data_IF_004849275007
#
_entry.id   IF_004849275007
#
_cell.length_a   1.000
_cell.length_b   1.000
_cell.length_c   1.000
_cell.angle_alpha   90.00
_cell.angle_beta   90.00
_cell.angle_gamma   90.00
#
_symmetry.space_group_name_H-M   'P 1'
#
loop_
_entity.id
_entity.type
_entity.pdbx_description
1 polymer ?
#
# COMPACT_ATOMS: atom_id res chain seq x y z
N UNK A 1 4.53 -9.51 -11.94
CA UNK A 1 4.19 -10.14 -10.93
C UNK A 1 5.08 -11.29 -10.34
N UNK A 2 5.13 -12.60 -11.25
CA UNK A 2 5.85 -13.56 -10.84
C UNK A 2 7.16 -13.22 -10.22
N UNK A 3 8.41 -12.58 -11.34
CA UNK A 3 9.10 -12.36 -11.04
C UNK A 3 9.74 -11.42 -9.52
N UNK A 4 8.24 -10.82 -9.05
CA UNK A 4 8.06 -10.19 -7.75
C UNK A 4 8.05 -11.33 -6.67
N UNK A 5 7.72 -12.38 -7.11
CA UNK A 5 7.23 -13.62 -6.24
C UNK A 5 9.04 -14.49 -6.00
N UNK A 6 9.42 -14.39 -7.52
CA UNK A 6 10.95 -15.35 -7.22
C UNK A 6 11.84 -14.44 -6.73
N UNK A 7 12.12 -13.09 -6.46
CA UNK A 7 12.69 -12.26 -5.81
C UNK A 7 12.69 -12.36 -4.20
N UNK A 8 11.47 -12.88 -3.94
CA UNK A 8 10.85 -13.16 -2.36
C UNK A 8 9.89 -11.97 -2.09
N UNK A 9 9.10 -11.10 -2.77
CA UNK A 9 8.01 -10.14 -2.39
C UNK A 9 6.96 -10.89 -2.92
N UNK A 10 5.83 -10.19 -2.21
CA UNK A 10 4.65 -10.29 -2.40
C UNK A 10 4.06 -9.84 -3.67
N UNK A 11 3.06 -10.23 -4.11
CA UNK A 11 2.32 -9.78 -4.75
C UNK A 11 0.92 -8.38 -4.36
N UNK A 12 0.66 -7.31 -4.72
CA UNK A 12 -0.77 -6.71 -4.54
C UNK A 12 -2.20 -7.02 -4.77
N UNK A 13 -2.78 -6.39 -5.24
CA UNK A 13 -4.05 -6.88 -6.61
C UNK A 13 -3.43 -6.98 -7.50
N UNK A 14 -3.94 -7.98 -8.62
CA UNK A 14 -3.29 -7.98 -9.54
C UNK A 14 -4.11 -6.95 -11.03
N UNK A 15 -5.54 -6.35 -10.68
CA UNK A 15 -5.96 -5.49 -11.52
C UNK A 15 -7.25 -4.85 -10.54
N UNK A 16 -7.85 -3.85 -11.05
CA UNK A 16 -9.01 -3.27 -10.48
C UNK A 16 -10.47 -4.08 -10.02
N UNK A 17 -9.86 -5.38 -10.10
CA UNK A 17 -11.46 -6.42 -10.25
C UNK A 17 -11.23 -7.43 -8.83
N UNK A 18 -9.82 -7.49 -8.43
CA UNK A 18 -9.24 -8.15 -6.90
C UNK A 18 -9.88 -7.33 -5.98
N UNK A 19 -9.88 -6.71 -5.57
CA UNK A 19 -9.55 -5.45 -4.17
C UNK A 19 -10.22 -4.34 -4.52
N UNK A 20 -11.03 -3.62 -3.66
CA UNK A 20 -11.42 -2.50 -3.78
C UNK A 20 -9.99 -1.47 -2.95
N UNK A 21 -9.50 -0.65 -3.76
CA UNK A 21 -8.53 0.72 -3.38
C UNK A 21 -9.12 1.81 -3.41
N UNK A 22 -9.61 2.66 -2.40
CA UNK A 22 -9.67 3.54 -2.27
C UNK A 22 -7.90 4.80 -2.46
N UNK A 23 -8.54 5.45 -3.10
CA UNK A 23 -7.72 6.36 -3.53
C UNK A 23 -8.13 8.08 -3.34
N UNK A 24 -7.20 8.61 -3.21
CA UNK A 24 -7.14 10.47 -2.95
C UNK A 24 -8.35 11.28 -4.01
N UNK A 25 -8.35 10.36 -5.47
CA UNK A 25 -9.53 10.95 -6.12
C UNK A 25 -10.84 10.22 -5.83
N UNK A 26 -11.25 9.37 -5.29
CA UNK A 26 -12.13 8.65 -4.60
C UNK A 26 -12.77 9.41 -3.61
N UNK A 27 -11.85 9.30 -2.50
CA UNK A 27 -11.90 10.23 -1.13
C UNK A 27 -12.54 11.36 -1.56
N UNK A 28 -11.95 12.68 -2.64
CA UNK A 28 -12.59 13.61 -3.27
C UNK A 28 -14.03 13.57 -4.22
N UNK A 29 -14.22 12.27 -4.74
CA UNK A 29 -14.91 12.26 -5.40
C UNK A 29 -16.38 11.92 -4.75
N UNK A 30 -15.88 11.11 -3.56
CA UNK A 30 -17.14 11.02 -2.13
C UNK A 30 -17.31 11.71 -1.70
N UNK A 31 -16.42 12.91 -1.38
CA UNK A 31 -16.87 13.78 -0.24
C UNK A 31 -16.18 13.72 1.37
N UNK A 32 -15.08 12.76 1.02
CA UNK A 32 -14.61 12.99 2.42
C UNK A 32 -14.35 10.85 2.54
N UNK A 33 -13.14 10.47 3.49
CA UNK A 33 -12.87 9.41 4.06
C UNK A 33 -13.74 8.72 4.27
N UNK A 34 -14.65 9.30 5.26
CA UNK A 34 -16.01 8.73 5.54
C UNK A 34 -16.97 8.48 4.64
N UNK A 35 -17.68 9.14 3.54
CA UNK A 35 -18.30 8.67 2.36
C UNK A 35 -18.15 7.82 1.28
N UNK A 36 -16.04 7.63 1.52
CA UNK A 36 -15.57 6.78 0.19
C UNK A 36 -15.63 5.36 0.73
N UNK A 37 -15.02 5.51 2.22
CA UNK A 37 -15.38 4.09 3.19
C UNK A 37 -16.77 3.30 3.08
N UNK A 38 -17.94 3.56 3.49
CA UNK A 38 -19.40 3.65 3.17
C UNK A 38 -19.77 3.37 2.14
N UNK A 39 -19.37 4.40 1.01
CA UNK A 39 -20.07 3.88 -0.15
C UNK A 39 -18.80 2.64 -0.62
N UNK A 40 -17.83 2.46 -0.53
CA UNK A 40 -17.03 0.83 -0.80
C UNK A 40 -17.67 -0.10 -0.12
N UNK A 41 -17.74 0.06 1.12
CA UNK A 41 -18.81 -1.48 1.60
C UNK A 41 -20.10 -1.60 1.34
N UNK A 42 -20.91 -0.52 1.06
CA UNK A 42 -22.28 -0.69 0.29
C UNK A 42 -22.27 -1.28 -0.59
N UNK A 43 -21.04 -1.39 -1.52
CA UNK A 43 -20.57 -1.42 -3.13
C UNK A 43 -20.29 -2.89 -3.17
N UNK A 44 -19.69 -3.87 -2.12
CA UNK A 44 -19.11 -5.00 -2.00
C UNK A 44 -19.57 -6.28 -1.15
N UNK A 45 -19.47 -7.54 -1.13
CA UNK A 45 -19.63 -8.09 -0.19
C UNK A 45 -18.42 -8.63 0.67
N UNK A 46 -18.69 -9.28 1.84
CA UNK A 46 -18.32 -9.41 3.38
C UNK A 46 -16.56 -10.15 2.48
N UNK A 47 -16.88 -10.57 1.58
CA UNK A 47 -15.06 -11.51 1.06
C UNK A 47 -14.02 -10.33 0.21
N UNK A 48 -14.52 -9.53 0.15
CA UNK A 48 -13.86 -8.19 -0.79
C UNK A 48 -12.83 -7.10 0.32
N UNK A 49 -11.59 -7.67 -0.05
CA UNK A 49 -10.72 -6.58 0.67
C UNK A 49 -11.04 -4.88 0.28
N UNK A 50 -10.74 -4.37 1.30
CA UNK A 50 -11.50 -2.67 1.09
C UNK A 50 -10.04 -2.34 1.35
N UNK A 51 -8.56 -1.57 0.72
CA UNK A 51 -8.02 -0.83 1.27
C UNK A 51 -8.20 0.86 1.04
N UNK A 52 -7.85 1.68 2.01
CA UNK A 52 -7.80 2.82 1.54
C UNK A 52 -6.30 4.05 1.88
N UNK A 53 -6.14 4.66 0.82
CA UNK A 53 -4.95 5.47 0.49
C UNK A 53 -5.12 6.85 1.10
N UNK A 54 -4.10 7.19 2.24
CA UNK A 54 -4.25 8.26 3.16
C UNK A 54 -2.93 9.00 2.80
N UNK A 55 -2.69 10.27 3.10
CA UNK A 55 -1.80 11.29 3.00
C UNK A 55 -1.35 11.44 4.44
N UNK A 56 -2.61 11.92 5.59
CA UNK A 56 -2.27 12.31 6.32
C UNK A 56 -2.74 11.61 8.02
N UNK A 57 -2.46 11.79 8.91
CA UNK A 57 -2.71 10.87 10.08
C UNK A 57 -4.49 10.98 10.57
N UNK A 58 -4.66 12.48 10.49
CA UNK A 58 -6.18 12.23 10.47
C UNK A 58 -6.80 11.80 9.41
N UNK A 59 -6.84 11.54 8.46
CA UNK A 59 -7.21 10.83 7.78
C UNK A 59 -7.13 9.45 7.66
N UNK A 60 -5.96 8.73 8.26
CA UNK A 60 -6.03 7.56 8.60
C UNK A 60 -6.60 7.40 10.08
N UNK A 61 -6.76 8.19 10.90
CA UNK A 61 -7.77 8.05 12.15
C UNK A 61 -9.03 8.03 12.15
N UNK A 62 -9.91 9.06 10.46
CA UNK A 62 -11.35 8.98 10.29
C UNK A 62 -11.15 7.25 9.48
N UNK A 63 -10.11 7.42 8.96
CA UNK A 63 -10.52 5.54 8.01
C UNK A 63 -10.58 4.49 9.06
N UNK A 64 -9.85 4.73 10.45
CA UNK A 64 -10.06 3.01 11.21
C UNK A 64 -11.38 3.07 11.97
N UNK A 65 -11.91 4.74 12.58
CA UNK A 65 -13.10 4.76 13.27
C UNK A 65 -13.95 4.40 12.49
N UNK A 66 -14.08 4.70 10.82
CA UNK A 66 -15.33 3.80 9.68
C UNK A 66 -14.51 2.63 9.38
N UNK A 67 -13.88 1.88 9.86
CA UNK A 67 -13.75 0.84 9.94
C UNK A 67 -12.39 -0.10 8.62
N UNK A 68 -11.56 0.78 8.36
CA UNK A 68 -11.00 0.34 7.84
C UNK A 68 -10.18 -0.73 8.29
N UNK A 69 -9.43 -1.68 7.35
CA UNK A 69 -8.36 -2.90 7.56
C UNK A 69 -7.44 -3.05 7.01
N UNK A 70 -7.13 -1.98 6.35
CA UNK A 70 -6.27 -2.01 5.01
C UNK A 70 -5.56 -0.65 4.84
N UNK A 71 -4.62 0.06 5.33
CA UNK A 71 -4.36 1.69 5.35
C UNK A 71 -3.02 1.93 4.05
N UNK A 72 -3.24 2.45 3.40
CA UNK A 72 -2.12 2.87 2.65
C UNK A 72 -1.77 4.00 2.94
N UNK A 73 -0.68 4.47 3.75
CA UNK A 73 -0.10 5.73 3.93
C UNK A 73 0.90 6.26 2.95
N UNK A 74 0.39 7.07 2.23
CA UNK A 74 1.39 7.56 1.15
C UNK A 74 2.15 8.59 1.37
N UNK A 75 4.01 8.59 1.13
CA UNK A 75 4.99 9.85 1.37
C UNK A 75 5.16 10.21 2.15
N UNK A 76 4.44 9.59 3.54
CA UNK A 76 4.73 9.86 5.03
C UNK A 76 5.57 10.05 5.38
N UNK A 77 6.43 11.14 6.43
CA UNK A 77 7.76 10.98 6.71
C UNK A 77 8.29 9.76 7.93
N UNK A 78 8.91 9.56 7.78
CA UNK A 78 10.10 8.55 9.34
C UNK A 78 9.04 8.34 10.53
N UNK A 79 8.55 9.43 11.32
CA UNK A 79 8.13 10.07 12.49
C UNK A 79 6.73 10.20 12.67
N UNK A 80 6.01 10.43 10.89
CA UNK A 80 4.81 9.75 10.78
C UNK A 80 4.55 8.46 10.78
N UNK A 81 5.29 7.75 10.07
CA UNK A 81 4.95 6.31 10.00
C UNK A 81 5.28 5.68 11.35
N UNK A 82 5.86 5.92 12.20
CA UNK A 82 6.31 5.50 13.82
C UNK A 82 4.61 6.11 14.78
N UNK A 83 4.25 7.07 14.70
CA UNK A 83 3.21 7.34 15.07
C UNK A 83 1.87 6.81 14.34
N UNK A 84 1.65 6.71 13.03
CA UNK A 84 0.66 5.49 12.84
C UNK A 84 0.90 4.40 13.33
N UNK A 85 1.76 3.43 13.23
CA UNK A 85 1.90 2.04 14.27
C UNK A 85 1.48 2.85 15.37
N UNK A 86 2.05 3.26 16.27
CA UNK A 86 1.53 3.41 17.68
C UNK A 86 0.05 3.77 17.75
N UNK A 87 -0.53 4.92 16.74
CA UNK A 87 -1.94 4.85 16.47
C UNK A 87 -3.19 3.86 16.37
N UNK A 88 -2.47 3.01 15.08
CA UNK A 88 -2.98 1.82 15.08
C UNK A 88 -3.53 0.75 15.76
N UNK A 89 -2.59 0.23 16.65
CA UNK A 89 -2.99 -0.23 18.10
C UNK A 89 -3.49 -1.83 17.58
N UNK A 90 -2.85 -2.20 16.18
CA UNK A 90 -3.30 -3.18 14.95
C UNK A 90 -4.71 -3.32 14.50
N UNK A 91 -5.17 -2.32 14.64
CA UNK A 91 -6.20 -2.12 14.35
C UNK A 91 -6.71 -2.67 12.70
N UNK A 92 -5.49 -1.99 11.94
CA UNK A 92 -5.33 -2.60 10.99
C UNK A 92 -4.08 -3.06 9.75
N UNK A 93 -4.30 -2.95 9.00
CA UNK A 93 -2.46 -3.72 8.07
C UNK A 93 -2.29 -2.20 7.92
N UNK A 94 -1.02 -2.19 8.32
CA UNK A 94 -0.09 -0.40 7.28
C UNK A 94 0.81 -0.89 6.32
N UNK A 95 0.32 -0.54 5.11
CA UNK A 95 1.03 -0.63 4.71
C UNK A 95 2.11 0.78 3.99
N UNK A 96 3.09 1.61 3.77
CA UNK A 96 3.87 2.50 3.61
C UNK A 96 4.10 2.49 2.08
N UNK A 97 3.72 3.27 1.42
CA UNK A 97 4.12 3.74 -0.16
C UNK A 97 4.78 5.02 -0.82
N UNK A 98 5.28 5.09 -1.74
CA UNK A 98 5.50 6.33 -2.25
C UNK A 98 7.52 6.93 -2.43
N UNK A 99 8.13 6.81 -2.62
CA UNK A 99 9.23 7.09 -2.78
C UNK A 99 9.85 6.08 -2.23
N UNK A 100 10.08 4.67 -2.20
CA UNK A 100 10.46 3.48 -1.87
C UNK A 100 11.58 3.25 -2.55
N UNK A 101 12.49 3.50 -2.23
CA UNK A 101 14.21 3.35 -2.65
C UNK A 101 14.75 2.05 -1.60
N UNK A 102 16.55 1.32 -2.57
CA UNK A 102 16.75 0.70 -1.52
C UNK A 102 17.47 1.08 -0.17
N UNK A 103 17.73 2.71 -0.89
CA UNK A 103 18.12 3.37 0.45
C UNK A 103 17.49 3.60 1.67
N UNK A 104 16.16 3.48 1.29
CA UNK A 104 14.76 3.98 2.36
C UNK A 104 14.17 2.74 3.47
N UNK A 105 14.44 1.57 2.32
CA UNK A 105 13.31 0.50 2.36
C UNK A 105 13.71 0.12 3.62
N UNK A 106 14.86 0.21 4.44
CA UNK A 106 15.24 -0.29 5.66
C UNK A 106 14.71 0.76 7.23
N UNK A 107 14.63 1.79 6.78
CA UNK A 107 14.33 2.64 7.54
C UNK A 107 13.27 2.70 8.27
N UNK A 108 11.89 2.46 6.80
CA UNK A 108 10.67 2.44 6.84
C UNK A 108 10.35 1.12 7.37
N UNK A 109 10.63 -0.26 7.29
CA UNK A 109 10.81 -1.05 7.97
C UNK A 109 11.09 -1.11 9.43
N UNK A 110 12.08 -0.26 9.86
CA UNK A 110 11.88 -0.10 11.17
C UNK A 110 11.07 0.79 12.09
N UNK A 111 9.94 1.16 11.09
CA UNK A 111 8.97 2.04 11.87
C UNK A 111 7.76 0.58 12.12
N UNK A 112 7.91 -0.20 12.01
CA UNK A 112 7.02 -1.24 12.17
C UNK A 112 5.63 -1.37 11.22
N UNK A 113 5.61 -0.73 10.26
CA UNK A 113 4.61 -0.84 9.06
C UNK A 113 4.58 -2.17 8.93
N UNK A 114 3.18 -2.99 8.31
CA UNK A 114 3.31 -4.64 8.36
C UNK A 114 3.97 -4.73 6.30
N UNK A 115 3.88 -3.50 6.03
CA UNK A 115 3.75 -4.12 4.34
C UNK A 115 4.45 -2.57 4.10
N UNK A 116 5.58 -2.77 2.49
CA UNK A 116 6.14 -1.77 2.47
C UNK A 116 6.07 -2.03 0.75
N UNK A 117 5.50 -1.52 -0.22
CA UNK A 117 4.69 -1.35 -1.62
C UNK A 117 5.82 -0.17 -2.54
N UNK A 118 6.53 -1.23 -3.67
CA UNK A 118 7.41 0.05 -4.63
C UNK A 118 6.67 -0.24 -6.07
N UNK A 119 6.38 0.77 -6.70
CA UNK A 119 6.39 0.98 -8.24
C UNK A 119 7.75 0.35 -8.51
N UNK A 120 9.13 1.05 -7.87
CA UNK A 120 10.46 0.95 -8.75
C UNK A 120 10.84 -0.82 -9.09
N UNK A 121 10.15 -1.65 -8.13
CA UNK A 121 10.71 -2.80 -9.23
C UNK A 121 9.89 -3.64 -9.77
N UNK A 122 8.95 -2.92 -10.30
CA UNK A 122 8.46 -3.43 -11.84
C UNK A 122 8.87 -2.33 -12.86
N UNK A 123 8.40 -0.94 -12.65
CA UNK A 123 8.15 0.17 -14.27
C UNK A 123 10.12 0.32 -13.63
N UNK A 124 11.07 0.42 -13.26
CA UNK A 124 12.43 0.85 -13.13
C UNK A 124 13.54 -0.63 -12.59
N UNK A 125 12.47 -1.55 -12.33
CA UNK A 125 13.91 -2.43 -12.62
C UNK A 125 15.23 -2.92 -13.61
N UNK A 126 16.56 -2.52 -13.15
CA UNK A 126 17.08 -2.86 -14.76
C UNK A 126 17.33 -4.23 -15.08
N UNK A 127 17.40 -4.81 -16.08
CA UNK A 127 17.58 -5.55 -17.36
C UNK A 127 18.62 -7.15 -16.41
N UNK A 128 18.72 -7.95 -16.51
CA UNK A 128 19.93 -8.76 -16.07
C UNK A 128 20.55 -9.08 -17.53
N UNK A 129 21.95 -8.83 -17.59
CA UNK A 129 22.48 -9.01 -19.06
C UNK A 129 22.63 -10.45 -19.02
N UNK A 130 22.32 -10.98 -20.02
CA UNK A 130 22.05 -12.42 -20.19
C UNK A 130 22.69 -12.78 -21.78
N UNK A 131 23.70 -13.61 -22.19
CA UNK A 131 24.01 -13.94 -23.41
C UNK A 131 24.30 -15.34 -23.65
N UNK A 132 24.06 -16.33 -24.84
CA UNK A 132 23.98 -17.26 -24.73
C UNK A 132 25.24 -17.17 -26.12
N UNK A 133 26.57 -18.10 -25.12
CA UNK A 133 27.39 -18.58 -26.21
C UNK A 133 27.76 -19.57 -26.58
N UNK A 134 27.81 -20.03 -28.02
CA UNK A 134 28.64 -21.23 -28.75
C UNK A 134 29.90 -21.52 -28.44
N UNK A 135 30.38 -22.77 -28.10
CA UNK A 135 31.70 -23.16 -27.97
C UNK A 135 32.20 -23.91 -28.79
N UNK A 136 33.57 -23.87 -29.42
CA UNK A 136 33.76 -24.72 -30.78
C UNK A 136 33.71 -26.24 -30.97
#
# INVERSE_FOLDING_TARGET
KYAVKCGGGSNHRFGLYDAVMIKDNHIVAAGGVAEAMKAAKEAVGHMAAIEIEVETLDEMEEALEHGARIILLDNMSLDDLRLAVTLNKGRAILEASGGVTLATVRDIALTGVDVISSGAITHSAPNLDLGLDFLD
#
